data_IF_878196394709
#
_entry.id   IF_878196394709
#
_cell.length_a   1.000
_cell.length_b   1.000
_cell.length_c   1.000
_cell.angle_alpha   90.00
_cell.angle_beta   90.00
_cell.angle_gamma   90.00
#
_symmetry.space_group_name_H-M   'P 1'
#
loop_
_entity.id
_entity.type
_entity.pdbx_description
1 polymer ?
#
# COMPACT_ATOMS: atom_id res chain seq x y z
N UNK A 1 -5.62 -9.47 -21.68
CA UNK A 1 -6.00 -8.72 -20.59
C UNK A 1 -4.58 -8.13 -20.20
N UNK A 2 -4.35 -6.63 -19.94
CA UNK A 2 -3.34 -6.17 -19.46
C UNK A 2 -3.85 -4.82 -18.52
N UNK A 3 -2.58 -4.76 -17.99
CA UNK A 3 -2.67 -2.95 -17.19
C UNK A 3 -1.99 -1.87 -18.10
N UNK A 4 -2.52 -0.70 -17.57
CA UNK A 4 -1.50 0.05 -18.84
C UNK A 4 0.11 0.04 -18.80
N UNK A 5 1.10 -0.75 -19.69
CA UNK A 5 2.01 -0.56 -20.30
C UNK A 5 2.92 0.99 -20.95
N UNK A 6 4.16 0.22 -20.63
CA UNK A 6 4.86 1.39 -21.71
C UNK A 6 5.18 0.85 -23.17
N UNK A 7 5.11 1.54 -23.76
CA UNK A 7 5.03 1.44 -25.78
C UNK A 7 5.44 0.10 -26.22
N UNK A 8 6.66 -0.44 -25.77
CA UNK A 8 7.77 -1.32 -26.28
C UNK A 8 7.64 -2.75 -25.51
N UNK A 9 6.44 -2.48 -24.09
CA UNK A 9 6.19 -3.40 -23.33
C UNK A 9 4.71 -4.06 -24.24
N UNK A 10 3.97 -2.74 -24.62
CA UNK A 10 2.69 -3.02 -24.95
C UNK A 10 2.59 -3.60 -26.83
N UNK A 11 3.82 -3.26 -26.84
CA UNK A 11 3.82 -3.89 -28.96
C UNK A 11 4.20 -5.52 -28.41
N UNK A 12 5.58 -5.65 -27.61
CA UNK A 12 5.59 -7.47 -27.24
C UNK A 12 4.31 -8.19 -26.54
N UNK A 13 3.70 -7.47 -25.49
CA UNK A 13 2.07 -8.38 -25.51
C UNK A 13 1.22 -8.52 -26.54
N UNK A 14 1.24 -7.25 -27.38
CA UNK A 14 0.54 -7.17 -28.49
C UNK A 14 0.68 -8.24 -29.54
N UNK A 15 2.04 -8.77 -30.01
CA UNK A 15 2.72 -8.89 -30.98
C UNK A 15 2.41 -10.70 -30.42
N UNK A 16 2.83 -11.30 -29.07
CA UNK A 16 2.57 -12.45 -28.53
C UNK A 16 1.42 -12.83 -28.30
N UNK A 17 0.39 -11.83 -28.12
CA UNK A 17 -1.04 -12.76 -28.40
C UNK A 17 -1.39 -12.37 -29.57
N UNK A 18 -1.31 -11.67 -31.05
CA UNK A 18 -1.32 -12.17 -32.26
C UNK A 18 -1.00 -13.76 -32.13
N UNK A 19 0.30 -13.52 -32.51
CA UNK A 19 1.00 -15.12 -32.47
C UNK A 19 0.55 -16.22 -32.13
N UNK A 20 -0.39 -16.36 -30.98
CA UNK A 20 -1.21 -16.65 -29.97
C UNK A 20 -2.68 -17.24 -30.34
N UNK A 21 -3.22 -16.01 -31.30
CA UNK A 21 -4.61 -15.87 -31.84
C UNK A 21 -5.53 -15.53 -30.30
N UNK A 22 -4.74 -14.70 -29.59
CA UNK A 22 -5.46 -14.67 -27.74
C UNK A 22 -5.99 -12.53 -28.26
N UNK A 23 -7.22 -12.46 -27.94
CA UNK A 23 -7.53 -11.37 -28.05
C UNK A 23 -6.87 -10.63 -26.55
N UNK A 24 -6.07 -9.17 -27.14
CA UNK A 24 -5.40 -7.99 -26.57
C UNK A 24 -6.73 -7.50 -26.01
N UNK A 25 -6.60 -6.85 -24.73
CA UNK A 25 -7.00 -5.39 -24.46
C UNK A 25 -6.61 -5.16 -23.51
N UNK A 26 -6.31 -4.26 -23.53
CA UNK A 26 -5.44 -2.84 -22.68
C UNK A 26 -6.99 -2.23 -21.82
N UNK A 27 -6.57 -2.07 -20.12
CA UNK A 27 -7.47 -1.40 -19.40
C UNK A 27 -6.92 0.06 -19.23
N UNK A 28 -8.56 0.75 -19.28
CA UNK A 28 -8.28 2.36 -19.67
C UNK A 28 -8.52 2.88 -18.26
N UNK A 29 -7.59 3.39 -17.24
CA UNK A 29 -8.11 3.99 -15.92
C UNK A 29 -8.39 5.40 -16.14
N UNK A 30 -7.86 6.00 -17.09
CA UNK A 30 -7.97 6.99 -17.38
C UNK A 30 -9.81 7.38 -17.41
N UNK A 31 -10.02 6.03 -17.75
CA UNK A 31 -12.04 6.39 -18.31
C UNK A 31 -12.62 6.19 -16.64
N UNK A 32 -12.54 5.88 -16.14
CA UNK A 32 -12.81 5.63 -14.71
C UNK A 32 -13.19 7.33 -13.80
N UNK A 33 -14.13 7.83 -13.97
CA UNK A 33 -14.52 8.84 -13.36
C UNK A 33 -14.80 8.58 -11.28
N UNK A 34 -13.88 9.16 -10.60
CA UNK A 34 -14.17 9.09 -9.13
C UNK A 34 -14.80 10.31 -8.81
N UNK A 35 -16.07 9.36 -7.57
CA UNK A 35 -17.12 10.03 -6.99
C UNK A 35 -16.93 10.43 -6.03
N UNK A 36 -16.40 9.60 -5.05
CA UNK A 36 -15.56 9.96 -3.72
C UNK A 36 -14.45 8.93 -3.56
N UNK A 37 -13.53 9.55 -2.73
CA UNK A 37 -11.95 9.05 -2.39
C UNK A 37 -11.10 9.42 -1.40
N UNK A 38 -11.30 8.31 -0.66
CA UNK A 38 -10.83 8.44 1.09
C UNK A 38 -9.67 7.67 1.38
N UNK A 39 -8.64 7.27 2.39
CA UNK A 39 -7.82 6.54 2.55
C UNK A 39 -8.46 4.91 3.08
N UNK A 40 -9.73 5.03 2.70
CA UNK A 40 -10.44 3.78 2.99
C UNK A 40 -11.12 3.09 2.15
N UNK A 41 -11.27 3.92 1.05
CA UNK A 41 -11.42 3.47 -0.12
C UNK A 41 -12.31 4.27 -0.62
N UNK A 42 -12.79 3.70 -2.23
CA UNK A 42 -13.41 4.98 -3.28
C UNK A 42 -14.64 4.00 -3.99
N UNK A 43 -15.49 5.26 -4.19
CA UNK A 43 -16.53 5.06 -5.18
C UNK A 43 -16.41 5.95 -6.29
N UNK A 44 -17.14 4.97 -7.62
CA UNK A 44 -16.23 5.30 -9.06
C UNK A 44 -17.43 4.79 -10.27
N UNK A 45 -17.33 5.50 -11.07
CA UNK A 45 -17.95 5.20 -12.58
C UNK A 45 -16.73 4.42 -13.26
N UNK A 46 -16.95 3.08 -13.92
CA UNK A 46 -16.15 2.96 -14.78
C UNK A 46 -16.82 2.51 -16.50
N UNK A 47 -16.55 3.11 -17.56
CA UNK A 47 -17.72 2.63 -18.75
C UNK A 47 -19.10 2.40 -18.40
N UNK A 48 -19.92 1.21 -18.35
CA UNK A 48 -21.14 0.97 -18.08
C UNK A 48 -21.38 0.89 -16.39
N UNK A 49 -19.92 0.67 -16.10
CA UNK A 49 -20.17 0.45 -14.71
C UNK A 49 -20.37 1.92 -13.88
N UNK A 50 -21.43 2.03 -12.92
CA UNK A 50 -21.80 3.37 -12.31
C UNK A 50 -21.92 3.09 -10.86
N UNK A 51 -21.56 3.84 -9.77
CA UNK A 51 -21.16 4.23 -8.94
C UNK A 51 -21.18 2.53 -8.09
N UNK A 52 -19.81 1.93 -8.17
CA UNK A 52 -19.42 0.97 -7.95
C UNK A 52 -18.54 1.21 -6.57
N UNK A 53 -18.41 0.37 -6.02
CA UNK A 53 -17.90 0.88 -4.54
C UNK A 53 -16.74 -0.15 -4.09
N UNK A 54 -15.66 0.50 -3.76
CA UNK A 54 -14.13 -0.71 -3.38
C UNK A 54 -13.39 -0.15 -1.98
N UNK A 55 -13.29 -0.81 -1.34
CA UNK A 55 -12.79 -0.30 0.05
C UNK A 55 -11.37 -0.65 0.03
N UNK A 56 -10.93 -0.67 -1.09
CA UNK A 56 -9.33 -0.53 -1.16
C UNK A 56 -8.56 0.93 -1.39
N UNK A 57 -7.81 1.28 -1.12
CA UNK A 57 -7.58 2.83 -1.23
C UNK A 57 -6.11 2.73 -1.94
N UNK A 58 -5.44 4.21 -2.55
CA UNK A 58 -4.47 4.28 -2.97
C UNK A 58 -4.27 4.02 -4.07
N UNK A 59 -2.81 4.70 -4.83
CA UNK A 59 -2.81 5.44 -6.47
C UNK A 59 -3.05 3.72 -7.34
N UNK A 60 -2.93 2.68 -7.52
CA UNK A 60 -2.83 1.42 -7.43
C UNK A 60 -4.30 1.05 -7.88
N UNK A 61 -5.12 1.60 -6.93
CA UNK A 61 -6.16 0.97 -7.34
C UNK A 61 -7.14 0.81 -8.28
N UNK A 62 -7.30 2.35 -8.91
CA UNK A 62 -7.88 2.80 -10.26
C UNK A 62 -7.39 1.95 -11.24
N UNK A 63 -6.18 1.32 -11.57
CA UNK A 63 -5.35 0.41 -12.77
C UNK A 63 -6.30 -0.91 -12.31
N UNK A 64 -6.34 -1.66 -10.61
CA UNK A 64 -6.20 -2.67 -10.58
C UNK A 64 -7.67 -2.59 -11.05
N UNK A 65 -8.55 -2.35 -10.07
CA UNK A 65 -10.34 -2.10 -10.82
C UNK A 65 -10.35 -2.36 -11.88
N UNK A 66 -10.33 -1.06 -13.45
CA UNK A 66 -10.09 -1.18 -14.49
C UNK A 66 -9.74 -2.61 -15.08
N UNK A 67 -8.34 -2.78 -14.47
CA UNK A 67 -8.37 -4.51 -15.34
C UNK A 67 -9.19 -5.73 -15.08
N UNK A 68 -9.75 -5.64 -13.40
CA UNK A 68 -10.28 -6.56 -12.82
C UNK A 68 -11.93 -5.89 -13.49
N UNK A 69 -12.53 -4.96 -14.23
CA UNK A 69 -13.58 -5.14 -15.03
C UNK A 69 -13.41 -5.53 -16.50
N UNK A 70 -12.23 -5.20 -16.77
CA UNK A 70 -11.88 -5.64 -18.32
C UNK A 70 -12.15 -7.20 -18.86
N UNK A 71 -11.43 -7.69 -17.03
CA UNK A 71 -11.28 -9.20 -17.29
C UNK A 71 -13.17 -9.79 -17.08
N UNK A 72 -13.66 -8.76 -16.55
CA UNK A 72 -15.02 -9.92 -16.16
C UNK A 72 -15.45 -9.11 -18.07
N UNK A 73 -15.69 -8.33 -18.33
CA UNK A 73 -16.28 -7.95 -19.82
C UNK A 73 -15.50 -9.18 -20.58
N UNK A 74 -14.40 -9.50 -20.81
CA UNK A 74 -13.65 -10.42 -21.45
C UNK A 74 -14.13 -11.83 -21.41
N UNK A 75 -14.57 -11.99 -19.64
CA UNK A 75 -15.10 -13.64 -19.64
C UNK A 75 -16.57 -13.31 -20.45
N UNK A 76 -17.28 -12.27 -20.58
CA UNK A 76 -18.68 -12.09 -20.48
C UNK A 76 -18.95 -12.77 -21.77
N UNK A 77 -17.25 -12.06 -23.13
CA UNK A 77 -17.38 -12.22 -24.28
C UNK A 77 -16.71 -14.30 -24.57
N UNK A 78 -16.36 -14.35 -23.54
CA UNK A 78 -15.91 -15.98 -23.64
C UNK A 78 -17.64 -17.10 -23.37
N UNK A 79 -18.82 -16.17 -23.12
CA UNK A 79 -20.25 -16.86 -22.91
C UNK A 79 -20.12 -17.16 -21.02
N UNK A 80 -18.87 -16.73 -20.49
CA UNK A 80 -19.35 -17.00 -18.87
C UNK A 80 -20.92 -16.01 -18.43
N UNK A 81 -21.32 -16.30 -17.81
CA UNK A 81 -23.01 -15.11 -17.26
C UNK A 81 -22.31 -15.02 -15.96
N UNK A 82 -21.84 -14.01 -15.82
CA UNK A 82 -21.43 -13.09 -14.89
C UNK A 82 -22.59 -11.71 -14.74
N UNK A 83 -23.67 -11.93 -13.78
CA UNK A 83 -24.51 -10.62 -13.01
C UNK A 83 -23.58 -9.30 -12.63
N UNK A 84 -24.81 -8.19 -12.90
CA UNK A 84 -24.19 -6.71 -12.70
C UNK A 84 -23.98 -6.95 -11.14
N UNK A 85 -24.86 -7.55 -10.43
CA UNK A 85 -24.99 -7.31 -9.40
C UNK A 85 -24.13 -8.20 -8.26
N UNK A 86 -23.66 -9.47 -9.49
CA UNK A 86 -22.70 -10.23 -8.52
C UNK A 86 -20.96 -9.40 -8.49
N UNK A 87 -20.93 -8.26 -9.82
CA UNK A 87 -20.00 -7.83 -9.45
C UNK A 87 -19.81 -6.78 -8.73
N UNK A 88 -20.50 -5.79 -8.39
CA UNK A 88 -20.94 -5.10 -7.62
C UNK A 88 -20.67 -5.47 -6.10
N UNK A 89 -20.99 -6.77 -5.93
CA UNK A 89 -21.27 -7.23 -4.63
C UNK A 89 -19.86 -7.57 -4.29
N UNK A 90 -18.95 -8.25 -5.06
CA UNK A 90 -17.45 -8.77 -5.09
C UNK A 90 -16.81 -6.91 -5.02
N UNK A 91 -17.23 -6.25 -5.89
CA UNK A 91 -16.11 -5.24 -5.86
C UNK A 91 -16.37 -4.60 -3.74
N UNK A 92 -17.43 -4.75 -3.50
CA UNK A 92 -17.63 -3.78 -2.62
C UNK A 92 -17.25 -5.17 -1.61
N UNK A 93 -16.98 -6.50 -1.31
CA UNK A 93 -16.70 -7.33 -0.53
C UNK A 93 -15.33 -7.27 -0.23
N UNK A 94 -14.39 -7.01 -1.53
CA UNK A 94 -13.02 -7.03 -1.86
C UNK A 94 -12.14 -6.44 -0.62
N UNK A 95 -11.37 -7.04 -0.10
CA UNK A 95 -10.47 -6.82 0.90
C UNK A 95 -8.95 -7.47 0.82
N UNK A 96 -8.13 -6.74 0.28
CA UNK A 96 -7.29 -7.53 0.16
C UNK A 96 -5.80 -6.47 1.70
N UNK A 97 -5.56 -7.58 2.38
CA UNK A 97 -4.61 -7.02 3.29
C UNK A 97 -3.33 -6.46 3.09
N UNK A 98 -2.52 -5.04 3.54
CA UNK A 98 -1.26 -4.72 3.14
C UNK A 98 -1.27 -4.21 1.59
N UNK A 99 -2.16 -3.92 1.16
CA UNK A 99 -2.18 -3.31 0.25
C UNK A 99 -3.10 -1.57 0.48
N UNK A 100 -2.77 -0.70 0.95
CA UNK A 100 -2.83 0.54 1.54
C UNK A 100 -4.03 0.33 2.26
N UNK A 101 -4.16 -0.90 3.38
CA UNK A 101 -5.01 -0.85 4.15
C UNK A 101 -4.78 -0.41 5.25
N UNK A 102 -6.10 0.53 5.70
CA UNK A 102 -6.72 0.81 7.08
C UNK A 102 -6.70 0.05 7.94
N UNK A 103 -5.87 0.04 8.86
CA UNK A 103 -6.23 -0.94 10.48
C UNK A 103 -7.01 -0.05 11.59
N UNK A 104 -6.56 0.87 11.40
CA UNK A 104 -7.36 1.97 12.52
C UNK A 104 -7.39 3.31 12.38
N UNK A 105 -8.52 3.90 12.79
CA UNK A 105 -8.61 5.37 12.24
C UNK A 105 -8.59 6.13 13.40
N UNK A 106 -8.13 5.96 14.90
CA UNK A 106 -7.46 6.54 15.32
C UNK A 106 -6.52 5.83 16.51
N UNK A 107 -5.42 6.30 16.49
CA UNK A 107 -4.70 6.94 15.58
C UNK A 107 -4.83 6.23 14.03
N UNK A 108 -4.30 6.84 13.10
CA UNK A 108 -4.54 6.45 11.63
C UNK A 108 -3.30 5.24 11.39
N UNK A 109 -3.90 4.45 11.20
CA UNK A 109 -2.54 3.38 11.02
C UNK A 109 -2.84 2.37 9.90
N UNK A 110 -1.89 2.70 8.67
CA UNK A 110 -2.42 1.97 7.54
C UNK A 110 -0.96 0.91 7.25
N UNK A 111 -1.34 -0.04 6.35
CA UNK A 111 -0.27 -0.86 5.86
C UNK A 111 -0.36 -1.36 4.62
N UNK A 112 0.59 -1.28 4.32
CA UNK A 112 1.27 -1.60 2.54
C UNK A 112 2.84 -1.71 1.79
N UNK A 113 2.59 -2.68 1.16
CA UNK A 113 3.86 -3.77 1.30
C UNK A 113 4.69 -3.60 -0.16
N UNK A 114 4.78 -2.25 -0.43
CA UNK A 114 5.11 -1.38 -1.26
C UNK A 114 6.89 -1.55 -0.71
N UNK A 115 7.69 -2.58 -1.50
CA UNK A 115 9.05 -2.85 -1.93
C UNK A 115 9.80 -3.00 -2.87
N UNK A 116 9.51 -2.43 -3.65
CA UNK A 116 10.35 -1.65 -4.91
C UNK A 116 10.15 0.03 -5.52
N UNK A 117 10.85 0.58 -6.28
CA UNK A 117 10.93 1.55 -6.89
C UNK A 117 8.85 2.37 -6.72
N UNK A 118 9.24 1.72 -8.01
CA UNK A 118 7.70 1.89 -8.22
C UNK A 118 6.43 1.84 -7.41
N UNK A 119 6.69 0.93 -6.75
CA UNK A 119 5.51 0.71 -5.35
C UNK A 119 5.65 1.76 -4.36
N UNK A 120 6.98 2.46 -4.25
CA UNK A 120 6.79 3.10 -3.41
C UNK A 120 6.84 4.50 -3.89
N UNK A 121 6.73 4.97 -4.77
CA UNK A 121 6.19 5.92 -5.80
C UNK A 121 4.55 6.21 -5.78
N UNK A 122 4.02 4.82 -6.31
CA UNK A 122 2.72 4.93 -5.73
C UNK A 122 2.25 5.58 -4.55
N UNK A 123 2.84 4.35 -3.21
CA UNK A 123 2.50 4.83 -1.83
C UNK A 123 2.79 6.52 -1.45
N UNK A 124 3.93 6.61 -2.22
CA UNK A 124 4.51 8.20 -2.03
C UNK A 124 2.64 9.23 -2.29
N UNK A 125 2.44 9.29 -3.50
CA UNK A 125 1.73 9.81 -4.22
C UNK A 125 0.32 9.63 -3.59
N UNK A 126 0.21 8.23 -2.66
CA UNK A 126 -1.29 7.94 -1.65
C UNK A 126 -0.96 8.57 -0.51
N UNK A 127 0.26 8.73 -0.04
CA UNK A 127 0.25 9.66 1.21
C UNK A 127 0.16 11.02 1.12
N UNK A 128 0.58 11.60 0.51
CA UNK A 128 0.76 12.95 -0.36
C UNK A 128 -1.10 13.59 -0.54
N UNK A 129 -1.68 12.28 -1.26
CA UNK A 129 -3.05 12.86 -1.44
C UNK A 129 -3.77 13.03 -0.28
N UNK A 130 -3.88 11.60 0.77
CA UNK A 130 -5.08 11.35 2.05
C UNK A 130 -4.30 11.99 3.38
N UNK A 131 -3.03 12.08 3.44
CA UNK A 131 -2.60 13.09 4.75
C UNK A 131 -1.66 14.21 4.55
N UNK A 132 -2.26 15.33 4.22
CA UNK A 132 -1.94 16.49 3.99
C UNK A 132 -1.52 17.26 5.07
N UNK A 133 -2.05 17.02 6.29
CA UNK A 133 -1.77 18.04 7.49
C UNK A 133 -0.90 16.63 8.49
N UNK A 134 -1.28 15.70 8.26
CA UNK A 134 -0.95 14.92 9.20
C UNK A 134 0.77 14.55 9.76
N UNK A 135 1.08 14.76 10.36
CA UNK A 135 2.73 14.23 10.66
C UNK A 135 2.42 12.85 10.64
N UNK A 136 3.45 12.45 9.88
CA UNK A 136 3.98 10.88 9.11
C UNK A 136 5.09 9.82 10.13
N UNK A 137 4.99 8.83 10.56
CA UNK A 137 5.38 8.03 11.33
C UNK A 137 5.66 6.61 10.50
N UNK A 138 6.49 6.24 10.02
CA UNK A 138 7.49 4.84 9.36
C UNK A 138 7.83 3.88 10.07
N UNK A 139 6.79 2.42 9.89
CA UNK A 139 7.67 1.24 10.25
C UNK A 139 8.06 1.08 8.85
N UNK A 140 9.75 0.49 8.97
CA UNK A 140 10.01 0.25 8.00
C UNK A 140 11.14 -1.49 8.05
N UNK A 141 10.68 -2.10 7.54
CA UNK A 141 11.52 -3.41 7.13
C UNK A 141 12.00 -3.87 5.60
N UNK A 142 12.85 -4.23 5.03
CA UNK A 142 13.44 -4.38 3.48
C UNK A 142 14.13 -5.15 3.66
N UNK A 143 14.20 -6.25 2.20
CA UNK A 143 15.25 -7.32 1.55
C UNK A 143 16.42 -6.41 1.30
N UNK A 144 17.37 -6.67 1.42
CA UNK A 144 18.92 -6.19 1.31
C UNK A 144 19.23 -6.43 -0.32
N UNK A 145 18.43 -7.45 -0.77
CA UNK A 145 18.58 -7.36 -2.22
C UNK A 145 17.50 -6.96 -3.23
N UNK A 146 16.78 -5.64 -2.78
CA UNK A 146 16.13 -4.86 -3.12
C UNK A 146 16.78 -3.25 -3.43
N UNK A 147 16.32 -2.26 -4.26
CA UNK A 147 16.78 -1.05 -3.95
C UNK A 147 16.08 -0.41 -3.01
N UNK A 148 16.70 -0.40 -1.63
CA UNK A 148 15.95 0.21 -0.48
C UNK A 148 16.49 1.33 -0.46
N UNK A 149 17.87 1.77 -1.00
CA UNK A 149 18.42 3.10 -0.71
C UNK A 149 16.73 4.23 -1.79
N UNK A 150 16.50 3.77 -3.06
CA UNK A 150 15.30 4.58 -3.69
C UNK A 150 14.17 4.30 -2.90
N UNK A 151 13.78 2.99 -2.18
CA UNK A 151 12.40 3.30 -1.21
C UNK A 151 12.95 4.29 -0.34
N UNK A 152 13.89 4.26 0.64
CA UNK A 152 14.17 5.26 1.63
C UNK A 152 14.41 7.04 1.15
N UNK A 153 14.64 7.02 -0.50
CA UNK A 153 14.63 8.27 -0.77
C UNK A 153 13.88 8.82 -1.26
N UNK A 154 12.51 8.12 -1.49
CA UNK A 154 11.25 8.14 -1.94
C UNK A 154 9.91 8.62 -0.64
N UNK A 155 10.12 7.41 0.16
CA UNK A 155 9.13 7.62 1.55
C UNK A 155 9.39 8.46 2.55
N UNK A 156 11.17 8.39 3.07
CA UNK A 156 11.46 9.23 4.01
C UNK A 156 11.37 10.61 4.22
N UNK A 157 11.80 11.39 2.77
CA UNK A 157 11.56 12.81 3.05
C UNK A 157 10.05 13.61 3.81
N UNK A 158 9.27 12.13 3.99
CA UNK A 158 7.68 12.57 3.94
C UNK A 158 7.54 12.79 5.51
N UNK A 159 8.29 11.59 6.13
CA UNK A 159 8.05 11.34 7.72
C UNK A 159 8.92 12.14 8.81
N UNK A 160 8.05 12.56 9.83
CA UNK A 160 9.01 13.10 10.96
C UNK A 160 9.46 12.01 11.88
N UNK A 161 9.11 10.74 11.76
CA UNK A 161 9.36 9.44 12.65
C UNK A 161 10.09 8.34 11.63
N UNK A 162 10.65 7.64 11.47
CA UNK A 162 11.10 6.34 10.98
C UNK A 162 11.51 5.46 12.63
N UNK A 163 10.40 3.82 12.28
CA UNK A 163 11.33 3.11 12.74
C UNK A 163 11.57 1.59 12.09
N UNK A 164 12.90 1.24 12.34
CA UNK A 164 13.16 0.50 11.09
C UNK A 164 13.31 -1.20 11.90
N UNK A 165 12.80 -2.26 11.30
CA UNK A 165 12.91 -3.36 11.91
C UNK A 165 13.50 -4.65 11.15
N UNK A 166 13.80 -5.51 10.95
CA UNK A 166 14.33 -6.91 10.77
C UNK A 166 12.78 -7.53 10.31
N UNK A 167 12.96 -7.87 9.08
CA UNK A 167 12.06 -8.90 8.43
C UNK A 167 12.14 -10.28 9.05
N UNK A 168 11.06 -11.18 9.05
CA UNK A 168 11.63 -12.86 9.40
C UNK A 168 12.11 -13.28 9.10
N UNK A 169 12.22 -13.34 7.85
CA UNK A 169 13.52 -14.12 6.64
C UNK A 169 14.95 -13.78 7.13
N UNK A 170 15.56 -14.35 7.96
CA UNK A 170 16.84 -13.48 8.41
C UNK A 170 17.73 -13.73 7.64
N UNK A 171 17.84 -14.53 6.55
CA UNK A 171 18.94 -14.79 5.15
C UNK A 171 18.60 -13.54 4.74
N UNK A 172 17.07 -13.14 4.32
CA UNK A 172 17.03 -12.10 3.26
C UNK A 172 16.87 -10.16 3.87
N UNK A 173 16.87 -10.29 4.91
CA UNK A 173 16.67 -8.93 5.86
C UNK A 173 18.02 -8.35 5.63
N UNK A 174 17.45 -6.73 5.39
CA UNK A 174 18.17 -5.94 5.50
C UNK A 174 18.36 -5.52 7.16
N UNK A 175 19.13 -5.68 7.75
CA UNK A 175 19.24 -5.58 9.41
C UNK A 175 18.97 -4.13 9.38
N UNK A 176 18.24 -3.73 10.98
CA UNK A 176 17.41 -2.67 11.11
C UNK A 176 18.57 -1.62 11.17
N UNK A 177 19.56 -2.04 11.96
CA UNK A 177 20.19 -0.91 11.92
C UNK A 177 21.28 -0.41 10.79
N UNK A 178 21.47 -1.06 9.66
CA UNK A 178 21.47 -0.94 8.43
C UNK A 178 20.53 -0.30 8.01
N UNK A 179 19.46 -0.15 7.77
CA UNK A 179 18.31 0.28 6.98
C UNK A 179 18.24 1.76 7.92
N UNK A 180 18.37 1.86 8.85
CA UNK A 180 18.38 3.15 9.87
C UNK A 180 19.29 3.91 9.60
N UNK A 181 20.95 3.64 9.34
CA UNK A 181 21.99 4.24 8.69
C UNK A 181 21.77 4.91 7.45
N UNK A 182 20.92 3.81 6.40
CA UNK A 182 20.93 4.48 5.24
C UNK A 182 19.52 5.76 5.11
N UNK A 183 18.36 5.35 6.01
CA UNK A 183 17.66 6.59 6.34
C UNK A 183 18.31 7.98 6.64
N UNK A 184 19.55 7.66 7.61
CA UNK A 184 20.15 8.80 8.58
C UNK A 184 21.13 9.77 7.46
N UNK A 185 21.45 8.81 6.68
CA UNK A 185 22.57 9.18 5.63
C UNK A 185 21.68 9.86 4.52
N UNK A 186 20.35 9.72 4.16
CA UNK A 186 19.81 9.85 3.09
C UNK A 186 18.78 11.63 3.33
N UNK A 187 18.66 11.97 4.67
CA UNK A 187 17.64 12.96 4.94
C UNK A 187 18.77 13.48 5.69
N UNK A 188 18.12 15.37 6.26
CA UNK A 188 17.85 16.35 6.19
C UNK A 188 18.12 16.14 8.32
N UNK A 189 18.37 16.86 8.91
CA UNK A 189 18.73 16.77 10.34
C UNK A 189 17.21 17.25 11.42
N UNK A 190 15.97 16.84 10.63
CA UNK A 190 14.55 16.67 11.10
C UNK A 190 14.17 15.34 11.82
N UNK A 191 14.87 14.06 11.17
CA UNK A 191 14.11 13.22 10.87
C UNK A 191 14.58 12.53 11.93
N UNK A 192 13.45 11.80 13.29
CA UNK A 192 14.12 10.63 14.40
C UNK A 192 14.01 9.31 13.35
N UNK A 193 15.12 8.72 13.93
CA UNK A 193 15.37 7.60 13.32
C UNK A 193 15.90 6.20 14.34
N UNK A 194 15.01 5.45 14.80
CA UNK A 194 15.22 4.01 15.37
C UNK A 194 15.36 2.90 14.69
N UNK A 195 16.20 1.96 15.38
CA UNK A 195 16.65 0.85 14.76
C UNK A 195 15.90 -0.09 16.12
N UNK A 196 14.59 -0.57 15.92
CA UNK A 196 13.89 -1.41 16.82
C UNK A 196 14.37 -3.12 17.08
N UNK A 197 14.93 -3.39 18.38
CA UNK A 197 14.97 -5.06 18.08
C UNK A 197 13.63 -5.78 17.70
N UNK A 198 12.48 -5.81 17.62
CA UNK A 198 11.07 -6.17 17.26
C UNK A 198 10.40 -5.77 16.63
N UNK A 199 9.58 -6.08 15.93
CA UNK A 199 8.26 -5.74 14.82
C UNK A 199 7.76 -5.18 15.90
N UNK A 200 7.74 -5.82 17.07
CA UNK A 200 5.87 -5.80 18.25
C UNK A 200 6.69 -4.22 19.10
N UNK A 201 8.05 -3.97 19.24
CA UNK A 201 8.66 -2.76 19.88
C UNK A 201 8.13 -1.83 18.67
N UNK A 202 8.54 -1.18 17.73
CA UNK A 202 8.50 -0.83 16.44
C UNK A 202 7.30 -0.33 16.46
N UNK A 203 6.15 -0.93 16.36
CA UNK A 203 4.75 -0.91 16.33
C UNK A 203 4.18 -0.28 17.64
N UNK A 204 4.28 -1.09 18.78
CA UNK A 204 3.76 -0.49 20.27
C UNK A 204 4.56 1.13 20.37
N UNK A 205 5.91 1.89 19.99
CA UNK A 205 6.60 3.33 20.42
C UNK A 205 6.20 3.57 19.24
N UNK A 206 5.61 3.47 17.84
CA UNK A 206 4.81 4.15 16.71
C UNK A 206 3.47 4.35 17.41
N UNK A 207 2.61 3.46 18.08
CA UNK A 207 1.62 3.70 17.79
C UNK A 207 1.29 4.63 19.51
N UNK A 208 2.28 4.59 20.44
CA UNK A 208 2.50 5.56 21.44
C UNK A 208 2.09 6.69 21.44
N UNK A 209 3.75 6.97 20.61
CA UNK A 209 3.71 8.25 19.85
C UNK A 209 2.67 8.94 19.29
N UNK A 210 2.10 8.07 18.02
CA UNK A 210 0.30 8.43 17.35
C UNK A 210 -0.15 9.10 18.40
N UNK A 211 -0.40 8.59 19.72
CA UNK A 211 -1.41 9.19 20.65
C UNK A 211 -1.37 9.93 21.93
N UNK A 212 0.03 10.43 21.98
CA UNK A 212 0.84 11.07 22.74
C UNK A 212 0.06 12.75 23.40
N UNK A 213 -0.17 13.31 21.82
CA UNK A 213 -0.81 14.21 21.93
C UNK A 213 -2.05 14.64 21.30
N UNK A 214 -2.86 15.90 20.98
CA UNK A 214 -3.54 16.35 20.10
C UNK A 214 -3.64 16.21 18.78
N UNK A 215 -2.04 16.20 18.07
CA UNK A 215 -1.53 15.90 16.61
C UNK A 215 -2.18 15.02 16.25
N UNK A 216 -2.73 15.50 14.86
CA UNK A 216 -3.01 14.81 13.53
C UNK A 216 -2.13 13.83 13.39
N UNK A 217 -1.83 12.74 13.98
CA UNK A 217 -0.56 11.44 13.22
C UNK A 217 -1.19 10.67 12.36
N UNK A 218 -0.32 9.90 11.30
CA UNK A 218 -0.34 8.60 10.62
C UNK A 218 0.52 7.65 10.70
N UNK A 219 0.47 6.32 11.14
CA UNK A 219 1.17 5.45 11.17
C UNK A 219 1.42 4.80 9.60
N UNK A 220 2.49 4.08 9.11
CA UNK A 220 2.57 3.72 7.61
C UNK A 220 3.40 2.81 7.89
N UNK A 221 3.19 1.98 7.94
CA UNK A 221 3.95 0.31 7.98
C UNK A 221 4.56 -0.11 6.65
N UNK A 222 5.46 -0.07 5.80
CA UNK A 222 5.70 -0.71 4.51
C UNK A 222 7.54 -1.18 4.62
N UNK A 223 7.42 -1.59 3.01
CA UNK A 223 9.12 -1.77 2.40
C UNK A 223 9.09 -3.24 2.47
N UNK A 224 8.06 -4.28 2.87
CA UNK A 224 7.83 -5.68 2.91
C UNK A 224 6.48 -6.04 2.98
N UNK A 225 6.30 -7.10 1.99
CA UNK A 225 4.74 -7.94 2.36
C UNK A 225 4.82 -9.08 3.69
N UNK A 226 6.19 -9.57 3.63
CA UNK A 226 6.80 -10.39 4.20
C UNK A 226 6.22 -10.49 6.20
N UNK A 227 5.86 -8.97 7.02
CA UNK A 227 6.05 -8.57 7.80
C UNK A 227 4.71 -7.88 8.70
N UNK A 228 4.05 -7.56 7.11
CA UNK A 228 2.95 -6.85 7.71
C UNK A 228 1.59 -7.49 8.57
N UNK A 229 1.83 -9.07 8.70
CA UNK A 229 0.44 -10.02 9.16
C UNK A 229 0.82 -9.88 10.85
N UNK A 230 2.44 -9.65 10.76
CA UNK A 230 3.23 -9.22 12.65
C UNK A 230 2.22 -8.17 12.83
N UNK A 231 2.89 -7.16 11.86
CA UNK A 231 2.45 -5.88 12.39
C UNK A 231 1.08 -5.67 12.50
N UNK A 232 -0.04 -6.30 11.33
CA UNK A 232 -1.33 -6.29 11.93
C UNK A 232 -1.74 -7.06 13.29
N UNK A 233 -1.42 -8.05 13.68
CA UNK A 233 -1.25 -8.68 14.97
C UNK A 233 -0.73 -7.87 16.16
N UNK A 234 0.14 -7.39 15.97
CA UNK A 234 1.07 -6.59 16.86
C UNK A 234 -0.45 -4.92 17.50
N UNK A 235 -1.10 -4.34 16.03
CA UNK A 235 -1.74 -3.18 16.17
C UNK A 235 -2.53 -3.69 17.05
N UNK A 236 -3.60 -5.00 16.22
CA UNK A 236 -4.95 -5.13 17.11
C UNK A 236 -4.72 -5.36 18.61
N UNK A 237 -3.53 -5.95 19.40
CA UNK A 237 -2.85 -5.87 20.73
C UNK A 237 -2.93 -4.71 21.13
N UNK A 238 -2.50 -3.42 20.60
CA UNK A 238 -2.02 -1.63 21.21
C UNK A 238 -3.70 -1.34 21.37
N UNK A 239 -4.35 -1.75 19.88
CA UNK A 239 -6.04 -1.35 20.15
C UNK A 239 -6.99 -1.89 21.15
N UNK A 240 -6.82 -3.42 21.44
CA UNK A 240 -7.77 -4.23 22.37
C UNK A 240 -7.00 -3.46 23.31
N UNK A 241 -5.98 -3.10 23.90
CA UNK A 241 -5.14 -3.17 25.39
C UNK A 241 -4.15 -1.58 25.41
N UNK A 242 -5.29 -0.58 25.67
CA UNK A 242 -4.39 0.64 25.54
C UNK A 242 -3.43 0.83 27.25
N UNK A 243 -3.86 0.24 28.32
CA UNK A 243 -3.32 0.11 29.48
C UNK A 243 -1.69 -0.69 29.07
N UNK A 244 -1.47 -1.29 28.19
CA UNK A 244 -0.22 -1.90 28.08
C UNK A 244 1.04 -0.16 27.69
N UNK A 245 0.94 0.83 27.90
CA UNK A 245 1.60 1.82 27.52
C UNK A 245 2.34 2.43 29.21
N UNK A 246 2.57 1.53 30.29
CA UNK A 246 3.34 1.26 31.32
C UNK A 246 4.31 0.23 31.43
N UNK A 247 4.22 -0.87 30.46
CA UNK A 247 5.31 -1.63 30.24
C UNK A 247 6.67 -1.50 29.48
N UNK A 248 6.88 -1.03 28.93
CA UNK A 248 8.09 -0.89 27.98
C UNK A 248 9.02 0.16 27.71
#
# INVERSE_FOLDING_TARGET
MSARQQENVRLILRKKAESLNCIYTEAKPEQMSIEKEDYKGLTFSYKKYAHMQNHSAGECQRENLSVALEVIESLRKLGYQIEEGAVRDGLDATRWAGRFTCLSEDPIVIVDGAHNEDAAKKLRTSIERYFTGEELILIMGVFKDKEYEKIVQILCPSAKRVYTVDLPNKERTLPAEKLAECVRDCMTEQLSVYAEKSIGDAVAKAYTYATEDSGKRAVIACGSLSYLSEVIRCMEGCVQNPQRKERI
#
